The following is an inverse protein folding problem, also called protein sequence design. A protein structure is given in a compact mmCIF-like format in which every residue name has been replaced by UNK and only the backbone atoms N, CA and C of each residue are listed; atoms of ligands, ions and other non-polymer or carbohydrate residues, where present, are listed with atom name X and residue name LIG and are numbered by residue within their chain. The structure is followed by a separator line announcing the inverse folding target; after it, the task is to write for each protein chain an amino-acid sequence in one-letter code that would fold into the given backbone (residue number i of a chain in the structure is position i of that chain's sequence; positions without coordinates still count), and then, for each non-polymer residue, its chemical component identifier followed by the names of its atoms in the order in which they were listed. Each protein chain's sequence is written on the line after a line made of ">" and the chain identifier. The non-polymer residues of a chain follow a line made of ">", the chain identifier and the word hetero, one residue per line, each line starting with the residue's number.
data_IF_391907037931
#
_entry.id   IF_391907037931
#
_cell.length_a   1.000
_cell.length_b   1.000
_cell.length_c   1.000
_cell.angle_alpha   90.00
_cell.angle_beta   90.00
_cell.angle_gamma   90.00
#
_symmetry.space_group_name_H-M   'P 1'
#
loop_
_entity.id
_entity.type
_entity.pdbx_description
1 polymer ?
#
# COMPACT_ATOMS: atom_id res chain seq x y z
N UNK A 1 -20.33 40.69 0.98
CA UNK A 1 -20.47 39.74 2.20
C UNK A 1 -20.65 38.39 1.90
N UNK A 2 -20.04 37.69 2.74
CA UNK A 2 -19.85 35.65 2.57
C UNK A 2 -21.31 35.47 2.94
N UNK A 3 -21.11 34.13 2.09
CA UNK A 3 -20.81 32.96 2.85
C UNK A 3 -21.36 31.91 2.08
N UNK A 4 -19.73 31.04 1.97
CA UNK A 4 -19.58 29.74 1.56
C UNK A 4 -20.42 28.75 2.00
N UNK A 5 -20.52 27.88 0.66
CA UNK A 5 -21.58 26.21 0.92
C UNK A 5 -20.34 25.75 1.03
N UNK A 6 -19.80 25.53 1.99
CA UNK A 6 -18.81 24.33 2.62
C UNK A 6 -19.52 23.13 2.10
N UNK A 7 -19.84 22.47 0.88
CA UNK A 7 -19.75 21.14 0.59
C UNK A 7 -18.94 20.63 1.65
N UNK A 8 -19.45 20.13 2.69
CA UNK A 8 -19.39 19.05 3.65
C UNK A 8 -19.67 17.63 2.89
N UNK A 9 -18.70 17.08 2.25
CA UNK A 9 -18.23 15.50 1.39
C UNK A 9 -17.56 15.05 2.83
N UNK A 10 -18.88 14.66 4.33
CA UNK A 10 -18.98 13.75 4.88
C UNK A 10 -18.52 12.62 3.88
N UNK A 11 -17.24 12.00 3.84
CA UNK A 11 -16.17 11.36 3.79
C UNK A 11 -16.60 9.96 4.71
N UNK A 12 -17.55 9.34 4.77
CA UNK A 12 -17.90 7.92 5.17
C UNK A 12 -16.71 7.26 4.50
N UNK A 13 -15.79 7.27 4.57
CA UNK A 13 -14.67 5.85 4.64
C UNK A 13 -15.78 4.79 5.54
N UNK A 14 -16.37 4.13 4.89
CA UNK A 14 -16.91 3.26 4.95
C UNK A 14 -15.56 2.08 5.53
N UNK A 15 -15.50 2.01 6.96
CA UNK A 15 -14.89 1.37 7.86
C UNK A 15 -14.84 -0.34 7.58
N UNK A 16 -14.60 -0.42 6.23
CA UNK A 16 -14.35 -1.64 5.48
C UNK A 16 -12.80 -2.15 6.04
N UNK A 17 -13.12 -2.96 6.74
CA UNK A 17 -12.07 -3.55 7.47
C UNK A 17 -11.10 -4.29 6.30
N UNK A 18 -9.71 -3.95 5.91
CA UNK A 18 -9.26 -4.69 4.72
C UNK A 18 -8.91 -5.93 5.35
N UNK A 19 -9.40 -6.87 4.62
CA UNK A 19 -9.27 -8.34 4.73
C UNK A 19 -8.81 -9.15 3.66
N UNK A 20 -8.88 -10.40 3.31
CA UNK A 20 -9.06 -12.01 2.27
C UNK A 20 -8.74 -10.96 1.00
N UNK A 21 -9.06 -11.15 -0.34
CA UNK A 21 -9.03 -11.18 -1.37
C UNK A 21 -8.94 -9.26 -1.83
N UNK A 22 -9.52 -8.58 -1.16
CA UNK A 22 -9.53 -7.61 -1.38
C UNK A 22 -8.39 -6.81 -1.14
N UNK A 23 -7.46 -7.44 -0.47
CA UNK A 23 -6.28 -6.69 -0.18
C UNK A 23 -5.49 -7.45 -1.38
N UNK A 24 -5.87 -7.94 -2.15
CA UNK A 24 -4.53 -8.54 -3.75
C UNK A 24 -5.00 -7.50 -4.48
N UNK A 25 -5.23 -6.89 -4.83
CA UNK A 25 -4.92 -5.83 -5.63
C UNK A 25 -3.84 -4.91 -5.29
N UNK A 26 -4.00 -4.41 -3.91
CA UNK A 26 -3.13 -3.51 -2.99
C UNK A 26 -1.36 -4.39 -2.91
N UNK A 27 -2.02 -5.07 -2.61
CA UNK A 27 -0.48 -5.81 -1.82
C UNK A 27 0.45 -6.97 -3.15
N UNK A 28 -0.44 -7.13 -4.37
CA UNK A 28 0.53 -8.08 -5.66
C UNK A 28 0.88 -6.46 -6.45
N UNK A 29 0.51 -5.32 -5.92
CA UNK A 29 1.07 -3.90 -6.50
C UNK A 29 2.33 -4.37 -6.72
N UNK A 30 2.98 -3.97 -8.35
CA UNK A 30 4.91 -3.81 -8.05
C UNK A 30 5.72 -2.93 -7.46
N UNK A 31 5.17 -2.03 -6.96
CA UNK A 31 5.54 -1.04 -6.46
C UNK A 31 5.01 -1.31 -4.56
N UNK A 32 4.64 -2.50 -3.97
CA UNK A 32 5.50 -3.13 -2.98
C UNK A 32 6.10 -4.40 -2.85
N UNK A 33 6.98 -4.24 -2.46
CA UNK A 33 8.56 -5.33 -2.30
C UNK A 33 8.09 -6.38 -1.76
N UNK A 34 8.26 -7.58 -0.97
CA UNK A 34 8.16 -8.60 -0.31
C UNK A 34 8.35 -8.07 0.97
N UNK A 35 9.85 -7.32 0.91
CA UNK A 35 10.38 -6.85 2.34
C UNK A 35 9.21 -5.78 3.15
N UNK A 36 8.29 -4.80 2.09
CA UNK A 36 7.39 -4.28 3.02
C UNK A 36 6.65 -4.83 3.25
N UNK A 37 5.92 -5.90 2.57
CA UNK A 37 4.77 -6.66 3.16
C UNK A 37 5.41 -7.22 4.48
N UNK A 38 6.47 -7.94 4.61
CA UNK A 38 7.35 -8.41 5.69
C UNK A 38 7.38 -7.45 6.87
N UNK A 39 7.55 -6.51 7.04
CA UNK A 39 7.56 -5.44 7.98
C UNK A 39 6.31 -5.34 8.41
N UNK A 40 5.24 -5.05 7.84
CA UNK A 40 3.65 -4.97 7.83
C UNK A 40 3.83 -6.27 9.14
N UNK A 41 3.89 -8.11 8.82
CA UNK A 41 3.75 -9.07 9.94
C UNK A 41 4.26 -8.76 11.00
N UNK A 42 5.81 -8.20 10.81
CA UNK A 42 6.66 -8.32 11.95
C UNK A 42 6.04 -7.35 13.00
N UNK A 43 5.33 -6.44 12.59
CA UNK A 43 4.69 -5.36 13.68
C UNK A 43 3.43 -6.19 14.05
N UNK A 44 2.65 -7.27 13.45
CA UNK A 44 1.91 -8.05 14.42
C UNK A 44 3.13 -8.97 15.05
N UNK A 45 3.80 -9.08 14.81
CA UNK A 45 4.72 -10.37 15.79
C UNK A 45 4.64 -11.18 14.95
N UNK A 46 4.42 -11.57 13.41
CA UNK A 46 4.22 -12.41 12.73
C UNK A 46 5.75 -12.64 11.95
N UNK A 47 6.21 -13.26 12.19
CA UNK A 47 8.08 -13.75 11.55
C UNK A 47 8.19 -14.37 10.67
N UNK A 48 8.36 -13.91 9.73
CA UNK A 48 8.46 -14.63 7.58
C UNK A 48 10.49 -15.01 7.86
N UNK A 49 10.79 -16.12 7.49
CA UNK A 49 12.36 -16.30 6.92
C UNK A 49 12.67 -15.43 5.99
N UNK A 50 12.11 -15.73 4.89
CA UNK A 50 12.22 -15.17 3.52
C UNK A 50 11.06 -13.99 3.03
N UNK A 51 11.68 -13.07 2.71
CA UNK A 51 10.46 -11.96 2.02
C UNK A 51 9.90 -12.15 0.27
N UNK A 52 9.76 -13.13 0.08
CA UNK A 52 9.25 -14.30 -0.84
C UNK A 52 7.68 -13.62 -0.58
N UNK A 53 6.93 -12.93 -1.81
CA UNK A 53 5.52 -12.78 -1.94
C UNK A 53 4.66 -13.82 -2.04
N UNK A 54 5.19 -14.89 -2.39
CA UNK A 54 4.30 -16.09 -2.77
C UNK A 54 4.36 -16.25 -1.28
N UNK A 55 4.72 -16.62 -0.28
CA UNK A 55 4.84 -16.97 0.81
C UNK A 55 3.87 -16.10 2.09
N UNK A 56 4.19 -14.77 1.79
CA UNK A 56 3.87 -13.71 2.46
C UNK A 56 2.45 -13.24 2.17
N UNK A 57 2.20 -13.14 0.98
CA UNK A 57 0.71 -12.75 0.35
C UNK A 57 -0.55 -13.95 0.81
N UNK A 58 -0.40 -15.40 1.01
CA UNK A 58 -1.22 -16.08 1.54
C UNK A 58 -1.65 -16.13 3.26
N UNK A 59 -0.64 -15.58 3.95
CA UNK A 59 -0.64 -14.98 5.36
C UNK A 59 -1.23 -13.64 5.72
N UNK A 60 -1.23 -12.80 4.68
CA UNK A 60 -1.40 -11.35 4.59
C UNK A 60 -3.07 -11.44 4.53
N UNK A 61 -3.13 -12.13 3.34
CA UNK A 61 -4.94 -12.33 3.18
C UNK A 61 -5.57 -12.74 4.43
N UNK A 62 -4.95 -13.62 4.27
CA UNK A 62 -6.02 -14.62 5.97
C UNK A 62 -6.05 -13.79 7.55
N UNK A 63 -5.58 -12.63 7.42
CA UNK A 63 -5.36 -11.72 8.68
C UNK A 63 -6.42 -10.09 8.29
N UNK A 64 -7.16 -9.79 9.57
CA UNK A 64 -7.50 -8.63 9.18
C UNK A 64 -6.62 -7.36 9.29
N UNK A 65 -6.07 -6.56 8.56
CA UNK A 65 -5.76 -5.63 9.00
C UNK A 65 -6.26 -4.47 9.67
N UNK A 66 -5.76 -3.77 10.60
CA UNK A 66 -6.13 -2.34 11.11
C UNK A 66 -6.23 -1.28 10.08
N UNK A 67 -7.01 -0.25 10.17
CA UNK A 67 -6.78 0.80 9.71
C UNK A 67 -5.35 1.14 9.44
N UNK A 68 -5.02 1.57 10.92
CA UNK A 68 -2.93 1.86 10.58
C UNK A 68 -2.31 1.09 9.65
N UNK A 69 -2.32 -0.08 10.06
CA UNK A 69 -1.62 -1.42 8.91
C UNK A 69 -1.64 -1.07 7.28
N UNK A 70 -3.07 -0.71 7.49
CA UNK A 70 -3.43 -0.53 5.63
C UNK A 70 -3.01 0.52 5.14
N UNK A 71 -3.65 1.31 5.64
CA UNK A 71 -2.26 2.74 5.94
C UNK A 71 -0.69 3.00 5.52
N UNK A 72 -0.08 2.10 5.98
CA UNK A 72 1.15 1.66 5.96
C UNK A 72 1.37 1.49 4.27
N UNK A 73 0.69 -0.11 3.96
CA UNK A 73 0.85 -0.37 2.60
C UNK A 73 0.18 1.15 1.63
N UNK A 74 -0.43 1.28 1.71
CA UNK A 74 -1.28 2.40 0.93
C UNK A 74 -0.22 3.65 0.90
N UNK A 75 0.28 4.24 2.12
CA UNK A 75 1.59 4.89 2.01
C UNK A 75 2.87 4.78 1.04
N UNK A 76 3.08 3.18 1.50
CA UNK A 76 4.20 2.90 0.37
C UNK A 76 4.12 2.82 -0.67
N UNK A 77 3.01 2.65 -1.76
CA UNK A 77 2.10 2.95 -3.19
C UNK A 77 2.50 4.07 -3.53
N UNK A 78 1.93 5.23 -2.51
CA UNK A 78 2.20 6.56 -2.56
C UNK A 78 3.19 7.19 -2.85
N UNK A 79 4.06 7.15 -2.15
CA UNK A 79 5.39 7.57 -1.94
C UNK A 79 6.31 6.94 -3.17
N UNK A 80 5.98 5.62 -4.14
CA UNK A 80 6.47 5.39 -5.21
C UNK A 80 5.62 6.40 -6.38
N UNK A 81 4.41 6.54 -6.20
CA UNK A 81 3.62 7.12 -7.54
C UNK A 81 4.22 8.45 -7.82
N UNK A 82 4.71 9.32 -6.20
CA UNK A 82 5.29 11.14 -6.35
C UNK A 82 6.55 11.33 -6.55
N UNK A 83 7.08 9.88 -6.94
CA UNK A 83 8.88 10.29 -6.97
C UNK A 83 8.88 11.17 -8.65
N UNK A 84 9.66 12.01 -8.29
CA UNK A 84 9.29 13.07 -9.84
C UNK A 84 10.18 12.49 -11.08
N UNK A 85 9.91 12.17 -12.14
CA UNK A 85 10.25 11.03 -13.40
C UNK A 85 11.72 11.67 -13.44
N UNK A 86 12.27 12.66 -12.76
CA UNK A 86 13.95 13.36 -12.93
C UNK A 86 14.85 12.64 -12.78
N UNK A 87 14.85 11.05 -12.19
CA UNK A 87 15.65 10.13 -11.93
C UNK A 87 16.15 9.15 -13.02
N UNK A 88 15.48 9.26 -14.23
CA UNK A 88 15.57 8.12 -15.28
C UNK A 88 16.99 8.66 -16.22
N UNK A 89 17.65 8.18 -15.78
CA UNK A 89 19.05 8.49 -16.93
C UNK A 89 18.58 8.24 -18.14
N UNK A 90 19.36 9.31 -19.54
CA UNK A 90 18.57 9.50 -20.55
C UNK A 90 19.22 8.22 -21.47
N UNK A 91 17.68 7.49 -21.94
CA UNK A 91 17.98 6.44 -22.56
C UNK A 91 18.68 6.33 -23.63
N UNK A 92 20.13 5.98 -23.76
CA UNK A 92 20.89 5.98 -24.93
C UNK A 92 20.17 5.77 -26.47
N UNK A 93 19.71 7.02 -27.13
CA UNK A 93 19.31 6.74 -28.43
C UNK A 93 20.74 6.16 -29.15
N UNK A 94 20.38 4.72 -29.46
CA UNK A 94 20.96 3.83 -30.56
C UNK A 94 21.13 4.89 -31.60
N UNK A 95 22.42 5.21 -32.27
CA UNK A 95 22.55 5.80 -33.36
C UNK A 95 22.86 4.62 -34.55
#
# INVERSE_FOLDING_TARGET
>A
MSNTQSNHETKEQILLLPFGETLLPLIRASSLEGIDLKEVLQKRGIFVKKSDKRNIIPILTRILLSPREFDILINIKKNLENMPVMLLPPTPVLS
#
